data_IF_388290336571
#
_entry.id   IF_388290336571
#
_cell.length_a   1.000
_cell.length_b   1.000
_cell.length_c   1.000
_cell.angle_alpha   90.00
_cell.angle_beta   90.00
_cell.angle_gamma   90.00
#
_symmetry.space_group_name_H-M   'P 1'
#
loop_
_entity.id
_entity.type
_entity.pdbx_description
1 polymer ?
#
# COMPACT_ATOMS: atom_id res chain seq x y z
N UNK A 1 -2.25 -18.66 -3.88
CA UNK A 1 -1.65 -17.86 -3.16
C UNK A 1 -0.16 -17.46 -4.29
N UNK A 2 -0.85 -16.30 -4.66
CA UNK A 2 0.68 -15.10 -5.05
C UNK A 2 0.66 -14.04 -4.94
N UNK A 3 2.45 -14.01 -4.46
CA UNK A 3 2.93 -12.50 -3.90
C UNK A 3 2.54 -11.15 -4.82
N UNK A 4 1.73 -9.89 -4.30
CA UNK A 4 2.03 -8.88 -4.47
C UNK A 4 2.51 -7.63 -4.04
N UNK A 5 3.32 -6.55 -4.51
CA UNK A 5 3.69 -5.89 -3.77
C UNK A 5 2.68 -4.41 -4.06
N UNK A 6 2.26 -3.71 -2.75
CA UNK A 6 1.89 -2.78 -2.34
C UNK A 6 3.13 -1.61 -2.02
N UNK A 7 2.52 -0.73 -2.83
CA UNK A 7 3.47 0.18 -2.92
C UNK A 7 2.86 1.57 -1.83
N UNK A 8 3.08 1.97 -0.97
CA UNK A 8 2.47 3.36 -0.14
C UNK A 8 3.29 4.04 0.10
N UNK A 9 3.10 5.42 0.48
CA UNK A 9 3.22 6.50 0.99
C UNK A 9 2.96 6.67 2.31
N UNK A 10 3.70 7.46 3.09
CA UNK A 10 3.50 7.74 4.29
C UNK A 10 3.62 9.52 4.42
N UNK A 11 2.69 10.26 4.96
CA UNK A 11 2.08 11.66 4.87
C UNK A 11 2.33 12.06 6.26
N UNK A 12 3.59 13.11 6.85
CA UNK A 12 3.99 13.16 8.13
C UNK A 12 3.19 14.67 8.16
N UNK A 13 1.87 14.27 8.93
CA UNK A 13 1.09 15.92 9.34
C UNK A 13 2.23 17.07 9.72
N UNK A 14 1.94 18.23 8.67
CA UNK A 14 2.97 19.31 8.93
C UNK A 14 4.22 18.76 7.94
N UNK A 15 4.42 18.32 7.26
CA UNK A 15 5.79 18.07 6.24
C UNK A 15 4.95 18.39 4.88
N UNK A 16 5.55 19.41 4.26
CA UNK A 16 5.62 19.59 2.89
C UNK A 16 5.87 18.72 2.04
N UNK A 17 6.57 18.16 2.01
CA UNK A 17 7.24 17.20 1.22
C UNK A 17 6.40 15.54 1.34
N UNK A 18 6.25 14.73 0.16
CA UNK A 18 5.84 13.54 -0.04
C UNK A 18 6.61 12.74 1.10
N UNK A 19 6.28 11.75 1.94
CA UNK A 19 7.27 10.85 2.23
C UNK A 19 8.09 10.05 1.84
N UNK A 20 8.57 8.91 2.07
CA UNK A 20 9.22 7.75 1.02
C UNK A 20 8.15 6.95 0.88
N UNK A 21 8.81 6.40 -0.03
CA UNK A 21 7.55 5.50 -1.13
C UNK A 21 8.50 3.91 -0.13
N UNK A 22 7.26 3.20 0.52
CA UNK A 22 7.52 2.12 0.78
C UNK A 22 7.47 0.87 0.24
N UNK A 23 7.43 -0.51 -0.04
CA UNK A 23 6.63 -1.84 -0.44
C UNK A 23 7.11 -2.34 1.07
N UNK A 24 5.23 -3.34 0.75
CA UNK A 24 5.40 -4.28 1.25
C UNK A 24 4.80 -5.36 0.54
N UNK A 25 4.97 -6.57 0.90
CA UNK A 25 4.72 -8.11 0.35
C UNK A 25 3.41 -8.47 0.93
N UNK A 26 2.54 -8.45 -0.16
CA UNK A 26 1.08 -9.28 0.71
C UNK A 26 0.99 -10.99 -0.59
N UNK A 27 0.48 -11.75 0.28
CA UNK A 27 -0.04 -12.86 0.38
C UNK A 27 -1.36 -12.95 -0.21
N UNK A 28 -1.69 -13.04 -1.37
CA UNK A 28 -3.19 -13.18 -1.40
C UNK A 28 -3.28 -14.30 -2.62
N UNK A 29 -4.75 -14.83 -3.15
CA UNK A 29 -5.14 -15.59 -4.07
C UNK A 29 -5.44 -14.64 -5.62
N UNK A 30 -5.96 -13.80 -5.03
CA UNK A 30 -6.16 -12.83 -6.47
C UNK A 30 -5.68 -11.41 -6.61
N UNK A 31 -5.44 -10.65 -7.44
CA UNK A 31 -5.52 -8.98 -7.56
C UNK A 31 -6.50 -8.18 -6.79
N UNK A 32 -7.61 -8.99 -6.88
CA UNK A 32 -8.79 -8.11 -6.18
C UNK A 32 -8.79 -8.05 -4.79
N UNK A 33 -8.26 -9.55 -3.70
CA UNK A 33 -8.27 -9.56 -2.87
C UNK A 33 -6.62 -8.87 -2.15
N UNK A 34 -5.80 -8.67 -2.84
CA UNK A 34 -4.52 -8.08 -2.64
C UNK A 34 -5.35 -6.45 -2.49
N UNK A 35 -5.59 -5.82 -3.53
CA UNK A 35 -6.29 -4.78 -3.29
C UNK A 35 -7.31 -3.81 -2.09
N UNK A 36 -8.05 -5.62 -1.71
CA UNK A 36 -8.91 -5.41 -0.70
C UNK A 36 -8.34 -5.29 0.48
N UNK A 37 -7.20 -6.07 0.97
CA UNK A 37 -6.44 -6.60 2.19
C UNK A 37 -5.21 -4.83 1.78
N UNK A 38 -4.95 -4.40 0.66
CA UNK A 38 -4.41 -3.32 0.41
C UNK A 38 -5.13 -2.02 1.51
N UNK A 39 -6.27 -1.95 0.77
CA UNK A 39 -7.20 -0.71 1.44
C UNK A 39 -7.66 -0.81 2.96
N UNK A 40 -7.33 -2.02 3.71
CA UNK A 40 -7.22 -1.56 4.83
C UNK A 40 -6.38 -1.51 5.31
N UNK A 41 -5.05 -1.11 4.85
CA UNK A 41 -4.02 0.17 5.40
C UNK A 41 -3.68 1.54 4.96
N UNK A 42 -4.93 2.05 3.79
CA UNK A 42 -5.83 3.12 3.53
C UNK A 42 -6.27 3.92 4.80
N UNK A 43 -6.97 2.90 5.85
CA UNK A 43 -7.83 3.79 6.67
C UNK A 43 -6.70 4.35 8.15
N UNK A 44 -5.44 4.13 7.42
CA UNK A 44 -4.49 4.87 7.99
C UNK A 44 -4.63 6.32 7.77
N UNK A 45 -4.91 7.11 8.59
CA UNK A 45 -5.15 8.60 8.19
C UNK A 45 -3.74 9.18 7.38
N UNK A 46 -2.38 8.65 7.43
CA UNK A 46 -1.10 8.44 7.27
C UNK A 46 -1.16 8.21 5.90
N UNK A 47 -1.63 7.41 5.58
CA UNK A 47 -1.14 6.42 4.58
C UNK A 47 -1.75 6.61 2.94
N UNK A 48 -0.95 6.64 2.25
CA UNK A 48 -1.52 6.51 0.39
C UNK A 48 -0.93 6.07 -0.20
N UNK A 49 -1.46 5.02 -0.40
CA UNK A 49 -1.53 3.90 -1.46
C UNK A 49 -1.26 4.36 -3.08
N UNK A 50 -0.06 3.94 -3.57
CA UNK A 50 0.20 4.51 -4.68
C UNK A 50 -0.07 3.20 -5.94
N UNK A 51 0.03 1.89 -5.34
CA UNK A 51 -0.34 0.39 -6.59
C UNK A 51 -0.07 -0.67 -5.23
N UNK A 52 -1.40 -1.65 -6.66
CA UNK A 52 -0.80 -2.72 -6.03
C UNK A 52 -0.79 -3.29 -7.30
N UNK A 53 0.89 -4.39 -6.97
CA UNK A 53 1.12 -5.08 -8.55
C UNK A 53 1.29 -6.54 -8.28
N UNK A 54 1.72 -7.44 -9.31
CA UNK A 54 2.39 -8.59 -9.02
C UNK A 54 3.91 -8.27 -8.80
N UNK A 55 4.32 -9.44 -8.03
CA UNK A 55 5.77 -8.93 -7.58
C UNK A 55 6.95 -10.13 -8.74
#
# INVERSE_FOLDING_TARGET
>A
MHVYIILFRYHIAGEKKPGPVRQFRIYADDLDEARREAQRYANYPNIQIIDVRPA
#
